data_IF_945827764098
#
_entry.id   IF_945827764098
#
_cell.length_a   1.000
_cell.length_b   1.000
_cell.length_c   1.000
_cell.angle_alpha   90.00
_cell.angle_beta   90.00
_cell.angle_gamma   90.00
#
_symmetry.space_group_name_H-M   'P 1'
#
loop_
_entity.id
_entity.type
_entity.pdbx_description
1 polymer ?
#
# COMPACT_ATOMS: atom_id res chain seq x y z
N UNK A 1 3.69 -18.54 -23.75
CA UNK A 1 3.33 -19.29 -22.11
C UNK A 1 2.92 -18.03 -21.77
N UNK A 2 1.53 -17.31 -21.58
CA UNK A 2 0.76 -16.57 -20.90
C UNK A 2 0.97 -17.12 -19.48
N UNK A 3 1.90 -16.30 -18.82
CA UNK A 3 1.93 -16.85 -17.31
C UNK A 3 0.69 -16.06 -16.38
N UNK A 4 -0.27 -16.56 -15.56
CA UNK A 4 -1.25 -15.66 -15.01
C UNK A 4 -0.94 -14.34 -14.64
N UNK A 5 -1.75 -13.23 -14.37
CA UNK A 5 -1.07 -11.87 -14.11
C UNK A 5 -1.01 -12.29 -12.35
N UNK A 6 0.27 -12.04 -12.11
CA UNK A 6 0.29 -11.91 -10.79
C UNK A 6 -0.20 -10.52 -10.27
N UNK A 7 -0.63 -10.60 -9.53
CA UNK A 7 -0.79 -9.44 -8.30
C UNK A 7 0.56 -9.35 -7.60
N UNK A 8 1.33 -8.14 -7.58
CA UNK A 8 2.26 -7.63 -6.55
C UNK A 8 1.44 -6.64 -5.99
N UNK A 9 1.97 -6.55 -4.38
CA UNK A 9 1.20 -5.49 -3.86
C UNK A 9 2.29 -5.14 -2.86
N UNK A 10 2.92 -3.83 -2.31
CA UNK A 10 3.55 -3.33 -1.61
C UNK A 10 3.20 -2.26 -0.55
N UNK A 11 4.45 -2.15 0.41
CA UNK A 11 3.80 -0.83 1.46
C UNK A 11 4.86 -0.49 2.40
N UNK A 12 5.06 0.56 2.96
CA UNK A 12 6.27 0.91 4.06
C UNK A 12 6.33 -0.31 4.79
N UNK A 13 7.66 -0.46 5.08
CA UNK A 13 7.98 -1.35 6.05
C UNK A 13 7.89 -0.19 7.13
N UNK A 14 7.30 -0.46 8.80
CA UNK A 14 6.90 0.08 9.88
C UNK A 14 7.70 -0.20 10.83
N UNK A 15 9.17 -0.92 10.34
CA UNK A 15 10.16 -0.92 11.54
C UNK A 15 11.65 -0.11 11.55
N UNK A 16 11.66 0.38 10.44
CA UNK A 16 12.75 1.33 10.73
C UNK A 16 12.60 2.93 11.84
N UNK A 17 13.33 2.78 12.55
CA UNK A 17 13.56 3.62 13.66
C UNK A 17 13.30 4.64 13.09
N UNK A 18 12.78 6.01 14.10
CA UNK A 18 12.83 7.41 13.44
C UNK A 18 14.15 7.77 13.25
N UNK A 19 14.76 7.43 14.04
CA UNK A 19 16.33 7.89 14.25
C UNK A 19 16.87 8.22 12.27
N UNK A 20 16.48 6.45 12.02
CA UNK A 20 17.22 6.24 10.68
C UNK A 20 16.36 6.26 9.20
N UNK A 21 15.15 7.16 9.69
CA UNK A 21 14.71 7.70 8.60
C UNK A 21 14.99 9.25 8.77
N UNK A 22 15.11 10.01 9.63
CA UNK A 22 15.23 11.00 9.68
C UNK A 22 16.84 11.39 9.18
N UNK A 23 17.49 10.74 9.79
CA UNK A 23 18.61 11.21 9.28
C UNK A 23 19.83 10.55 7.87
N UNK A 24 19.04 9.69 7.89
CA UNK A 24 19.77 8.43 6.75
C UNK A 24 18.48 8.68 5.26
N UNK A 25 17.35 8.99 5.75
CA UNK A 25 16.25 9.27 4.30
C UNK A 25 15.93 7.75 4.43
N UNK A 26 16.27 6.41 5.60
CA UNK A 26 16.11 5.18 5.09
C UNK A 26 14.20 4.65 5.21
N UNK A 27 13.59 4.40 3.97
CA UNK A 27 12.48 3.59 4.61
C UNK A 27 12.42 2.35 4.06
N UNK A 28 12.01 1.46 4.52
CA UNK A 28 11.90 0.12 4.84
C UNK A 28 11.15 -0.24 3.69
N UNK A 29 11.42 -1.91 2.22
CA UNK A 29 9.97 -1.42 2.05
C UNK A 29 9.55 -3.13 1.95
N UNK A 30 8.32 -3.33 2.06
CA UNK A 30 7.37 -4.92 2.30
C UNK A 30 6.86 -5.09 0.61
N UNK A 31 7.18 -6.42 0.24
CA UNK A 31 6.30 -6.80 -1.03
C UNK A 31 5.84 -8.04 -0.80
N UNK A 32 4.28 -8.25 -0.89
CA UNK A 32 3.67 -9.43 -0.89
C UNK A 32 2.96 -9.84 -2.67
N UNK A 33 3.31 -10.95 -2.78
CA UNK A 33 2.42 -11.47 -3.76
C UNK A 33 1.13 -11.89 -3.39
N UNK A 34 0.06 -11.34 -4.50
CA UNK A 34 -1.49 -12.20 -3.77
C UNK A 34 -1.27 -13.57 -4.90
N UNK A 35 -1.83 -14.70 -4.36
CA UNK A 35 -2.04 -16.06 -4.60
C UNK A 35 -3.12 -16.39 -4.87
N UNK A 36 -3.81 -17.15 -5.66
CA UNK A 36 -4.86 -17.39 -5.90
C UNK A 36 -5.59 -18.52 -4.09
N UNK A 37 -6.39 -18.80 -3.63
CA UNK A 37 -6.56 -19.40 -2.15
C UNK A 37 -6.46 -20.45 -2.19
N UNK A 38 -6.56 -21.50 -3.54
CA UNK A 38 -6.05 -22.86 -3.27
C UNK A 38 -4.83 -23.16 -3.96
N UNK A 39 -3.94 -21.88 -3.83
CA UNK A 39 -2.30 -22.06 -4.39
C UNK A 39 -1.59 -22.98 -3.36
N UNK A 40 -0.96 -24.13 -3.71
CA UNK A 40 0.16 -25.38 -3.24
C UNK A 40 0.94 -25.19 -3.82
N UNK A 41 2.52 -25.26 -3.10
CA UNK A 41 3.76 -25.35 -2.68
C UNK A 41 4.84 -26.42 -1.53
N UNK A 42 5.35 -26.93 -2.14
CA UNK A 42 6.29 -28.00 -1.40
C UNK A 42 7.39 -26.94 -0.96
N UNK A 43 7.23 -25.24 -1.31
CA UNK A 43 8.55 -24.74 -1.07
C UNK A 43 8.17 -24.44 0.70
N UNK A 44 9.00 -24.76 2.01
CA UNK A 44 8.82 -24.99 2.71
C UNK A 44 9.47 -23.58 3.78
N UNK A 45 10.03 -22.43 2.62
CA UNK A 45 11.08 -21.03 3.00
C UNK A 45 9.86 -20.23 2.89
N UNK A 46 8.05 -20.34 2.61
CA UNK A 46 7.38 -19.29 1.91
C UNK A 46 6.46 -18.68 3.40
N UNK A 47 6.15 -17.83 3.66
CA UNK A 47 5.03 -17.58 4.80
C UNK A 47 4.13 -16.94 4.08
N UNK A 48 2.76 -17.74 4.62
CA UNK A 48 1.61 -17.19 3.77
C UNK A 48 1.03 -16.11 4.71
N UNK A 49 0.17 -15.19 4.43
CA UNK A 49 -0.26 -14.05 5.25
C UNK A 49 -1.82 -14.33 4.22
N UNK A 50 -2.73 -13.52 5.68
CA UNK A 50 -3.90 -13.81 5.37
C UNK A 50 -4.33 -12.17 5.42
N UNK A 51 -4.99 -11.83 4.20
CA UNK A 51 -5.33 -10.26 4.41
C UNK A 51 -6.92 -10.30 3.98
N UNK A 52 -7.92 -9.98 5.45
CA UNK A 52 -9.03 -10.11 4.97
C UNK A 52 -9.98 -9.20 4.11
N UNK A 53 -11.59 -9.71 3.66
CA UNK A 53 -12.22 -8.82 2.92
C UNK A 53 -12.54 -7.31 4.09
N UNK A 54 -11.98 -5.90 3.39
CA UNK A 54 -12.05 -4.92 3.64
C UNK A 54 -12.61 -3.82 2.41
N UNK A 55 -12.85 -2.33 3.38
CA UNK A 55 -13.36 -1.51 2.60
C UNK A 55 -12.22 -0.52 2.41
N UNK A 56 -11.97 0.01 1.31
CA UNK A 56 -10.22 0.66 0.92
C UNK A 56 -10.79 2.27 -0.14
N UNK A 57 -10.51 3.32 0.49
CA UNK A 57 -10.46 4.10 -0.74
C UNK A 57 -9.35 4.04 -1.44
N UNK A 58 -9.12 4.36 -3.10
CA UNK A 58 -8.63 3.97 -4.20
C UNK A 58 -8.10 4.99 -4.96
N UNK A 59 -6.94 5.58 -5.13
CA UNK A 59 -6.70 6.86 -6.29
C UNK A 59 -5.90 5.93 -6.69
N UNK A 60 -5.94 6.15 -8.12
CA UNK A 60 -5.05 5.95 -9.28
C UNK A 60 -4.06 6.82 -9.57
N UNK A 61 -3.14 6.91 -9.44
CA UNK A 61 -1.69 7.92 -10.14
C UNK A 61 -1.35 7.18 -11.66
N UNK A 62 -1.83 7.63 -12.32
CA UNK A 62 -1.07 8.02 -13.80
C UNK A 62 0.25 8.06 -13.97
N UNK A 63 1.49 7.46 -14.48
CA UNK A 63 2.77 7.51 -14.56
C UNK A 63 3.12 7.93 -13.35
N UNK A 64 3.10 7.28 -12.59
CA UNK A 64 3.78 7.50 -10.92
C UNK A 64 5.39 7.77 -11.28
N UNK A 65 6.33 7.18 -11.63
CA UNK A 65 7.57 7.27 -12.21
C UNK A 65 8.37 8.33 -12.66
N UNK A 66 7.26 9.66 -13.44
CA UNK A 66 7.58 10.61 -14.66
C UNK A 66 8.12 11.87 -13.09
N UNK A 67 7.66 11.72 -12.08
CA UNK A 67 7.87 12.64 -11.36
C UNK A 67 7.17 12.30 -9.69
N UNK A 68 8.23 11.10 -9.39
CA UNK A 68 7.81 9.65 -7.88
C UNK A 68 7.74 11.30 -6.58
N UNK A 69 8.40 11.97 -6.39
CA UNK A 69 8.75 12.77 -5.62
C UNK A 69 7.43 13.83 -5.55
N UNK A 70 6.60 13.78 -5.91
CA UNK A 70 5.72 14.97 -6.87
C UNK A 70 4.09 14.37 -6.68
N UNK A 71 4.06 12.93 -7.90
CA UNK A 71 2.89 12.65 -7.77
C UNK A 71 2.46 11.94 -6.86
N UNK A 72 3.27 11.05 -6.52
CA UNK A 72 3.15 10.24 -5.38
C UNK A 72 2.64 10.49 -4.13
N UNK A 73 3.45 11.05 -3.21
CA UNK A 73 3.14 11.86 -2.32
C UNK A 73 2.03 12.97 -2.24
N UNK A 74 1.65 13.68 -3.47
CA UNK A 74 0.56 14.59 -3.75
C UNK A 74 -0.60 13.53 -3.97
N UNK A 75 -0.63 12.54 -4.10
CA UNK A 75 -2.17 11.40 -4.48
C UNK A 75 -1.89 10.86 -2.93
N UNK A 76 -1.08 10.51 -1.94
CA UNK A 76 -1.34 10.43 -0.25
C UNK A 76 -1.41 11.41 -0.24
N UNK A 77 -1.72 12.74 -0.19
CA UNK A 77 -2.44 13.53 0.37
C UNK A 77 -3.81 13.86 0.00
N UNK A 78 -4.23 14.05 -1.32
CA UNK A 78 -4.99 14.08 -1.74
C UNK A 78 -6.14 13.11 -0.97
N UNK A 79 -5.80 11.48 -0.99
CA UNK A 79 -6.50 10.60 -0.41
C UNK A 79 -7.14 10.81 0.81
N UNK A 80 -5.72 11.00 1.63
CA UNK A 80 -5.89 11.43 3.11
C UNK A 80 -7.17 12.91 3.64
N UNK A 81 -6.79 13.69 3.00
CA UNK A 81 -7.87 14.57 2.65
C UNK A 81 -9.46 14.34 2.51
N UNK A 82 -9.15 13.40 1.50
CA UNK A 82 -10.89 13.07 1.29
C UNK A 82 -11.35 11.77 2.68
N UNK A 83 -10.29 11.47 3.08
CA UNK A 83 -10.96 10.46 4.38
C UNK A 83 -10.82 10.90 5.46
N UNK A 84 -10.33 12.34 5.80
CA UNK A 84 -10.83 13.38 6.54
C UNK A 84 -11.99 13.91 6.79
N UNK A 85 -12.36 14.38 5.31
CA UNK A 85 -13.23 15.05 5.08
C UNK A 85 -14.95 14.58 5.24
N UNK A 86 -14.24 12.97 5.17
CA UNK A 86 -15.60 11.77 5.58
C UNK A 86 -15.80 11.32 6.54
N UNK A 87 -14.99 11.48 7.91
CA UNK A 87 -15.27 11.42 9.32
C UNK A 87 -14.93 9.87 9.31
N UNK A 88 -13.84 9.29 8.57
CA UNK A 88 -13.53 7.35 9.09
C UNK A 88 -12.99 7.68 10.26
N UNK A 89 -13.19 6.51 10.87
CA UNK A 89 -13.02 6.13 12.60
C UNK A 89 -11.92 4.91 12.73
N UNK A 90 -10.92 5.22 13.10
CA UNK A 90 -10.27 3.47 13.36
C UNK A 90 -10.85 2.70 14.23
N UNK A 91 -10.52 1.65 13.59
CA UNK A 91 -10.15 0.47 14.04
C UNK A 91 -9.74 -0.48 13.36
N UNK A 92 -8.14 -0.58 14.25
CA UNK A 92 -6.93 -1.61 13.59
C UNK A 92 -7.66 -2.74 14.13
N UNK A 93 -7.65 -3.64 12.81
CA UNK A 93 -8.14 -5.29 12.54
C UNK A 93 -7.16 -5.76 12.55
N UNK A 94 -7.06 -7.14 12.63
CA UNK A 94 -6.39 -8.22 12.51
C UNK A 94 -6.71 -8.69 11.25
N UNK A 95 -5.39 -9.07 10.58
CA UNK A 95 -5.58 -9.83 9.01
C UNK A 95 -5.72 -8.36 7.84
N UNK A 96 -5.83 -6.99 8.27
CA UNK A 96 -5.99 -6.12 6.92
C UNK A 96 -5.10 -5.38 7.26
N UNK A 97 -4.28 -5.11 6.15
CA UNK A 97 -3.50 -4.43 5.35
C UNK A 97 -4.02 -2.87 5.74
N UNK A 98 -3.53 -2.31 6.18
CA UNK A 98 -3.76 -0.67 6.92
C UNK A 98 -3.68 -0.12 5.44
N UNK A 99 -2.52 -0.13 4.65
CA UNK A 99 -2.21 0.52 3.44
C UNK A 99 -1.29 -0.07 2.46
N UNK A 100 -1.41 -0.13 1.14
CA UNK A 100 -1.00 -0.87 0.44
C UNK A 100 -0.70 -0.12 -1.24
N UNK A 101 0.11 -0.50 -2.35
CA UNK A 101 0.29 -0.06 -3.72
C UNK A 101 -0.10 -0.90 -4.34
N UNK A 102 -0.44 -0.88 -5.56
CA UNK A 102 -0.30 -1.93 -6.51
C UNK A 102 -0.02 -1.10 -8.01
N UNK A 103 1.38 -1.50 -8.32
CA UNK A 103 1.76 -1.04 -9.78
C UNK A 103 1.23 -2.36 -10.83
N UNK A 104 0.72 -1.25 -11.67
CA UNK A 104 0.36 -2.34 -13.08
C UNK A 104 1.09 -1.82 -14.26
N UNK A 105 0.56 -2.20 -15.52
CA UNK A 105 0.87 -1.65 -17.02
C UNK A 105 -0.46 -1.49 -17.85
N UNK A 106 -0.87 -0.88 -18.54
CA UNK A 106 -2.05 -0.44 -19.15
C UNK A 106 -1.92 0.00 -20.66
N UNK A 107 -1.55 -0.26 -21.50
CA UNK A 107 -1.29 0.05 -23.37
C UNK A 107 -0.27 1.21 -23.12
N UNK A 108 0.74 0.19 -22.41
CA UNK A 108 2.02 1.06 -22.71
C UNK A 108 2.25 2.35 -21.59
N UNK A 109 1.24 2.83 -20.64
CA UNK A 109 0.96 3.27 -19.55
C UNK A 109 1.22 2.69 -18.07
N UNK A 110 1.88 3.09 -16.80
CA UNK A 110 2.40 2.74 -16.02
C UNK A 110 1.54 3.22 -15.32
N UNK A 111 0.55 2.36 -13.73
CA UNK A 111 0.05 3.00 -13.16
C UNK A 111 0.13 2.56 -11.66
N UNK A 112 -0.38 2.99 -10.68
CA UNK A 112 -0.04 2.95 -9.30
C UNK A 112 -1.38 3.01 -9.11
N UNK A 113 -2.13 2.01 -8.18
CA UNK A 113 -3.38 2.12 -7.53
C UNK A 113 -2.91 2.09 -6.19
N UNK A 114 -3.42 2.97 -5.30
CA UNK A 114 -2.75 3.55 -3.81
C UNK A 114 -3.79 2.71 -2.81
N UNK A 115 -4.17 1.78 -1.80
CA UNK A 115 -5.28 1.14 -1.10
C UNK A 115 -5.46 1.99 0.22
N UNK A 116 -6.28 2.65 0.71
CA UNK A 116 -6.03 2.67 2.41
C UNK A 116 -7.33 2.55 2.97
N UNK A 117 -6.99 1.32 3.99
CA UNK A 117 -8.77 0.99 4.61
C UNK A 117 -9.03 2.24 5.17
N UNK A 118 -10.44 2.27 4.84
CA UNK A 118 -11.21 3.30 5.71
C UNK A 118 -11.38 3.35 6.59
N UNK A 119 -11.09 2.49 7.72
CA UNK A 119 -10.71 2.37 9.23
C UNK A 119 -9.60 2.86 9.57
N UNK A 120 -8.54 3.06 8.32
CA UNK A 120 -6.74 2.63 8.80
C UNK A 120 -6.68 4.22 9.37
N UNK A 121 -7.48 5.32 9.46
CA UNK A 121 -6.99 7.05 9.63
C UNK A 121 -6.50 7.50 10.66
N UNK A 122 -6.13 7.90 11.30
CA UNK A 122 -5.77 8.78 12.68
C UNK A 122 -6.49 10.23 12.49
N UNK A 123 -7.59 10.76 13.36
CA UNK A 123 -7.99 11.88 13.20
C UNK A 123 -7.14 13.26 13.78
N UNK A 124 -5.20 12.72 13.43
CA UNK A 124 -4.43 13.45 14.00
C UNK A 124 -2.95 13.65 13.14
N UNK A 125 -2.83 14.47 12.54
CA UNK A 125 -1.42 15.51 12.21
C UNK A 125 -0.32 13.70 11.95
N UNK A 126 -1.22 12.79 11.00
CA UNK A 126 -0.13 11.94 10.99
C UNK A 126 -0.02 11.78 9.01
N UNK A 127 1.03 13.35 9.11
CA UNK A 127 1.51 13.15 8.10
C UNK A 127 2.67 12.39 7.71
N UNK A 128 3.50 11.51 8.62
CA UNK A 128 4.64 10.38 8.88
C UNK A 128 4.23 9.16 9.54
N UNK A 129 3.30 8.70 9.45
CA UNK A 129 2.83 7.30 10.03
C UNK A 129 2.39 6.22 9.02
N UNK A 130 1.93 6.56 7.96
CA UNK A 130 1.21 5.09 7.44
C UNK A 130 1.04 5.82 5.73
N UNK A 131 2.23 4.81 5.36
CA UNK A 131 3.16 4.91 4.02
C UNK A 131 3.31 6.41 3.48
#
# INVERSE_FOLDING_TARGET
MDYPYIKLIGWDFPFVSQELQNRFGLHGYVAACVIPADFKTDCSYVTFLENKEANYVVITIKEPFIQPFERIPNAYKLIMEYLQANNFKEKNQENIIGCFEHEYKKNDITYMDVFIHVDGVTNADAFSMFC
#
